data_IF_327924400282
#
_entry.id   IF_327924400282
#
_cell.length_a   1.000
_cell.length_b   1.000
_cell.length_c   1.000
_cell.angle_alpha   90.00
_cell.angle_beta   90.00
_cell.angle_gamma   90.00
#
_symmetry.space_group_name_H-M   'P 1'
#
loop_
_entity.id
_entity.type
_entity.pdbx_description
1 polymer ?
#
# COMPACT_ATOMS: atom_id res chain seq x y z
N UNK A 1 -7.40 -12.99 20.14
CA UNK A 1 -6.71 -13.27 18.13
C UNK A 1 -8.08 -13.92 17.73
N UNK A 2 -7.84 -15.17 18.02
CA UNK A 2 -8.91 -16.30 17.80
C UNK A 2 -10.21 -15.50 17.57
N UNK A 3 -10.96 -15.13 18.31
CA UNK A 3 -12.42 -14.39 18.85
C UNK A 3 -12.84 -12.90 17.50
N UNK A 4 -11.61 -12.30 17.08
CA UNK A 4 -11.22 -11.39 16.20
C UNK A 4 -11.80 -11.81 14.61
N UNK A 5 -10.18 -13.00 14.59
CA UNK A 5 -10.31 -13.59 13.37
C UNK A 5 -11.34 -14.50 12.96
N UNK A 6 -12.04 -15.19 14.08
CA UNK A 6 -13.59 -16.29 14.23
C UNK A 6 -15.02 -15.33 13.68
N UNK A 7 -14.94 -13.84 14.08
CA UNK A 7 -15.72 -12.83 13.58
C UNK A 7 -16.81 -13.06 15.10
N UNK A 8 -16.32 -13.15 16.24
CA UNK A 8 -17.01 -13.17 17.73
C UNK A 8 -16.68 -11.66 18.22
N UNK A 9 -15.52 -11.18 17.89
CA UNK A 9 -15.48 -9.84 18.03
C UNK A 9 -15.28 -9.38 16.79
N UNK A 10 -16.09 -7.87 16.76
CA UNK A 10 -15.89 -7.21 15.35
C UNK A 10 -15.22 -5.97 15.95
N UNK A 11 -14.72 -5.04 14.98
CA UNK A 11 -14.68 -3.82 15.30
C UNK A 11 -15.39 -2.68 15.57
N UNK A 12 -15.18 -2.12 16.56
CA UNK A 12 -15.80 -1.00 17.55
C UNK A 12 -16.30 -1.77 19.03
N UNK A 13 -16.00 -3.21 18.82
CA UNK A 13 -16.82 -3.90 20.06
C UNK A 13 -15.68 -3.81 21.26
N UNK A 14 -16.40 -3.20 22.81
CA UNK A 14 -16.26 -3.05 23.55
C UNK A 14 -15.66 -4.29 24.40
N UNK A 15 -14.03 -4.74 24.96
CA UNK A 15 -14.01 -5.32 25.95
C UNK A 15 -14.08 -5.29 27.20
N UNK A 16 -14.21 -6.02 27.98
CA UNK A 16 -14.07 -6.64 29.14
C UNK A 16 -13.49 -5.09 29.93
N UNK A 17 -13.50 -4.95 31.26
CA UNK A 17 -12.87 -4.29 31.96
C UNK A 17 -11.54 -5.50 32.40
N UNK A 18 -10.69 -4.80 32.71
CA UNK A 18 -9.24 -5.23 33.63
C UNK A 18 -9.98 -6.63 34.61
N UNK A 19 -10.38 -6.27 35.23
CA UNK A 19 -11.04 -6.49 36.98
C UNK A 19 -12.01 -7.29 36.35
N UNK A 20 -13.02 -7.32 35.41
CA UNK A 20 -14.13 -8.33 34.96
C UNK A 20 -13.65 -9.70 34.15
N UNK A 21 -12.51 -9.31 33.40
CA UNK A 21 -12.09 -10.47 32.78
C UNK A 21 -10.98 -10.95 33.43
N UNK A 22 -10.21 -10.88 34.68
CA UNK A 22 -9.42 -11.41 35.67
C UNK A 22 -11.05 -12.65 36.73
N UNK A 23 -11.80 -12.11 37.03
CA UNK A 23 -12.63 -12.18 37.37
C UNK A 23 -13.81 -13.58 36.87
N UNK A 24 -13.81 -13.15 35.54
CA UNK A 24 -14.52 -14.10 34.80
C UNK A 24 -13.34 -15.87 34.50
N UNK A 25 -12.10 -15.34 34.29
CA UNK A 25 -11.00 -15.91 33.99
C UNK A 25 -10.12 -16.73 34.75
N UNK A 26 -10.68 -16.32 36.26
CA UNK A 26 -9.90 -16.80 37.46
C UNK A 26 -8.50 -16.67 37.57
N UNK A 27 -7.90 -15.07 37.09
CA UNK A 27 -6.92 -15.02 36.63
C UNK A 27 -6.50 -13.29 37.22
N UNK A 28 -4.93 -12.93 37.50
CA UNK A 28 -4.59 -12.07 37.93
C UNK A 28 -4.80 -10.74 36.92
N UNK A 29 -5.51 -9.72 38.27
CA UNK A 29 -5.71 -8.02 37.25
C UNK A 29 -4.48 -8.03 36.46
N UNK A 30 -2.90 -7.70 37.18
CA UNK A 30 -1.93 -7.61 36.46
C UNK A 30 -1.64 -8.72 35.25
N UNK A 31 -2.21 -10.00 35.37
CA UNK A 31 -1.88 -10.98 33.93
C UNK A 31 -2.80 -10.47 32.82
N UNK A 32 -4.23 -10.03 33.13
CA UNK A 32 -4.71 -9.75 32.05
C UNK A 32 -4.47 -8.32 31.81
N UNK A 33 -3.56 -7.21 32.30
CA UNK A 33 -2.98 -6.02 32.29
C UNK A 33 -2.07 -6.34 31.04
N UNK A 34 -1.01 -7.03 31.52
CA UNK A 34 0.20 -7.58 30.34
C UNK A 34 -1.15 -7.64 28.74
N UNK A 35 -1.88 -8.94 28.96
CA UNK A 35 -1.98 -9.25 28.02
C UNK A 35 -2.99 -8.07 26.89
N UNK A 36 -3.87 -6.93 27.92
CA UNK A 36 -4.10 -5.62 27.05
C UNK A 36 -3.13 -5.15 26.45
N UNK A 37 -1.98 -4.82 27.45
CA UNK A 37 -0.92 -4.16 26.73
C UNK A 37 0.03 -4.47 25.76
N UNK A 38 0.04 -5.63 25.49
CA UNK A 38 0.43 -6.68 24.21
C UNK A 38 -0.49 -6.49 23.18
N UNK A 39 -1.68 -6.28 23.26
CA UNK A 39 -2.98 -6.41 22.17
C UNK A 39 -2.55 -5.01 21.61
N UNK A 40 -2.55 -3.80 22.47
CA UNK A 40 -2.43 -2.66 22.38
C UNK A 40 -1.25 -2.21 21.59
N UNK A 41 0.02 -2.70 21.77
CA UNK A 41 1.00 -2.59 21.29
C UNK A 41 0.86 -3.30 19.95
N UNK A 42 0.38 -4.52 19.54
CA UNK A 42 -0.32 -4.98 18.42
C UNK A 42 -1.03 -4.10 17.68
N UNK A 43 -1.35 -2.76 18.08
CA UNK A 43 -2.62 -2.49 17.50
C UNK A 43 -3.84 -3.38 17.19
N UNK A 44 -4.28 -4.05 17.71
CA UNK A 44 -5.53 -5.26 17.80
C UNK A 44 -6.38 -4.35 18.61
N UNK A 45 -6.42 -3.88 19.61
CA UNK A 45 -7.53 -3.37 20.48
C UNK A 45 -6.56 -1.56 21.09
N UNK A 46 -7.57 -0.59 21.25
CA UNK A 46 -7.31 0.78 21.80
C UNK A 46 -7.62 0.98 22.97
N UNK A 47 -7.41 1.99 23.72
CA UNK A 47 -7.89 2.39 24.97
C UNK A 47 -8.17 3.78 24.71
N UNK A 48 -9.81 4.04 25.13
CA UNK A 48 -10.28 5.12 25.11
C UNK A 48 -10.65 5.52 26.45
N UNK A 49 -10.00 6.97 26.61
CA UNK A 49 -10.29 7.34 28.16
C UNK A 49 -11.87 7.82 28.62
N UNK A 50 -12.20 7.71 29.69
CA UNK A 50 -13.15 7.56 30.12
C UNK A 50 -14.36 6.55 29.54
N UNK A 51 -13.86 5.98 28.62
CA UNK A 51 -14.97 5.30 27.21
C UNK A 51 -14.83 3.80 27.20
N UNK A 52 -13.85 3.27 27.52
CA UNK A 52 -13.03 1.98 27.92
C UNK A 52 -11.71 1.19 27.04
N UNK A 53 -12.01 -0.09 26.30
CA UNK A 53 -11.15 -0.19 25.81
C UNK A 53 -11.87 -0.97 24.37
N UNK A 54 -11.19 -1.03 23.19
CA UNK A 54 -12.00 -1.26 22.50
C UNK A 54 -11.38 -1.87 20.99
N UNK A 55 -11.87 -2.82 20.43
CA UNK A 55 -11.23 -3.86 19.31
C UNK A 55 -10.95 -2.43 18.04
N UNK A 56 -9.96 -2.39 17.50
CA UNK A 56 -9.81 -1.73 16.74
C UNK A 56 -10.14 -2.42 15.29
N UNK A 57 -10.25 -2.00 14.07
CA UNK A 57 -10.59 -2.15 12.91
C UNK A 57 -8.75 -2.95 12.49
N UNK A 58 -8.92 -4.15 12.49
CA UNK A 58 -8.24 -5.00 12.00
C UNK A 58 -6.83 -3.78 11.22
N UNK A 59 -5.99 -3.20 11.06
CA UNK A 59 -5.15 -2.52 10.05
C UNK A 59 -5.51 -3.21 9.25
N UNK A 60 -6.21 -2.71 8.05
CA UNK A 60 -6.76 -3.29 7.04
C UNK A 60 -5.43 -3.97 6.47
N UNK A 61 -5.12 -5.45 6.28
CA UNK A 61 -4.14 -6.20 6.26
C UNK A 61 -3.33 -5.56 5.49
N UNK A 62 -1.94 -4.43 5.46
CA UNK A 62 -1.46 -3.45 4.65
C UNK A 62 -0.90 -4.17 4.28
N UNK A 63 -0.14 -5.66 4.61
CA UNK A 63 0.53 -7.28 3.66
C UNK A 63 -0.18 -6.85 2.50
N UNK A 64 0.25 -6.25 1.57
CA UNK A 64 -0.46 -7.15 0.33
C UNK A 64 0.23 -8.80 0.45
N UNK A 65 -1.30 -9.23 -0.01
CA UNK A 65 -1.54 -10.64 0.22
C UNK A 65 -0.35 -11.14 -1.02
N UNK A 66 0.96 -12.29 -0.51
CA UNK A 66 1.73 -12.18 -1.49
C UNK A 66 0.96 -13.91 -1.51
N UNK A 67 0.28 -14.30 -2.56
CA UNK A 67 -0.69 -14.98 -2.81
C UNK A 67 0.05 -16.75 -3.14
N UNK A 68 0.48 -17.53 -2.32
CA UNK A 68 0.93 -18.51 -2.81
C UNK A 68 -0.40 -19.25 -4.23
N UNK A 69 0.05 -18.56 -5.38
CA UNK A 69 -0.48 -19.31 -6.08
C UNK A 69 -0.38 -20.70 -5.85
N UNK A 70 -1.62 -21.58 -5.45
CA UNK A 70 -1.05 -23.05 -5.51
C UNK A 70 -1.07 -23.87 -6.79
N UNK A 71 -0.18 -24.62 -6.62
CA UNK A 71 0.11 -25.30 -7.97
C UNK A 71 -1.02 -26.35 -7.89
N UNK A 72 -1.94 -26.02 -8.95
CA UNK A 72 -2.99 -27.04 -9.12
C UNK A 72 -4.70 -27.11 -8.76
N UNK A 73 -4.98 -25.43 -8.31
CA UNK A 73 -6.87 -25.42 -8.30
C UNK A 73 -7.06 -24.66 -9.15
N UNK A 74 -8.06 -25.13 -10.10
CA UNK A 74 -9.12 -24.37 -10.84
C UNK A 74 -9.36 -23.43 -10.41
N UNK A 75 -8.83 -21.96 -9.65
CA UNK A 75 -9.16 -21.00 -8.91
C UNK A 75 -8.77 -20.21 -10.34
N UNK A 76 -9.16 -19.05 -10.70
CA UNK A 76 -8.74 -17.80 -11.31
C UNK A 76 -8.85 -17.64 -10.37
N UNK A 77 -7.36 -16.67 -9.95
CA UNK A 77 -7.04 -15.65 -9.19
C UNK A 77 -7.01 -14.30 -9.58
N UNK A 78 -7.63 -12.71 -9.31
CA UNK A 78 -8.27 -11.69 -9.41
C UNK A 78 -7.71 -10.82 -8.18
N UNK A 79 -7.13 -11.31 -7.48
CA UNK A 79 -6.60 -10.77 -6.08
C UNK A 79 -5.09 -9.80 -6.75
N UNK A 80 -4.17 -10.16 -7.91
CA UNK A 80 -3.25 -9.73 -8.36
C UNK A 80 -2.89 -9.18 -9.21
N UNK A 81 -2.81 -7.48 -9.33
CA UNK A 81 -2.16 -6.93 -10.95
C UNK A 81 -1.16 -7.20 -11.44
N UNK A 82 -1.79 -8.56 -12.43
CA UNK A 82 -0.62 -9.09 -13.30
C UNK A 82 -1.15 -8.39 -14.41
N UNK A 83 -0.06 -8.22 -15.45
CA UNK A 83 -0.61 -7.89 -16.64
C UNK A 83 -0.16 -9.04 -17.67
N UNK A 84 -1.53 -8.88 -18.43
CA UNK A 84 -1.27 -10.15 -19.43
C UNK A 84 -0.26 -10.17 -20.45
N UNK A 85 0.42 -11.10 -20.23
CA UNK A 85 2.24 -11.49 -21.07
C UNK A 85 1.75 -12.34 -22.04
N UNK A 86 2.39 -12.35 -23.40
CA UNK A 86 2.09 -13.12 -23.99
C UNK A 86 3.62 -13.20 -25.01
N UNK A 87 3.83 -14.64 -25.51
CA UNK A 87 5.03 -14.40 -26.81
C UNK A 87 5.54 -13.38 -27.37
N UNK A 88 5.39 -12.30 -27.58
CA UNK A 88 5.95 -11.38 -27.74
C UNK A 88 6.21 -10.09 -26.95
N UNK A 89 6.02 -10.32 -25.53
CA UNK A 89 6.64 -9.78 -24.70
C UNK A 89 7.57 -10.44 -23.87
N UNK A 90 7.58 -11.94 -24.35
CA UNK A 90 9.10 -12.55 -24.14
C UNK A 90 9.81 -12.68 -24.77
N UNK A 91 9.52 -12.52 -26.69
CA UNK A 91 10.67 -12.05 -27.36
C UNK A 91 11.33 -10.90 -27.68
N UNK A 92 10.85 -9.59 -26.79
CA UNK A 92 11.13 -8.51 -27.52
C UNK A 92 12.09 -8.21 -25.95
N UNK A 93 11.30 -8.69 -24.47
CA UNK A 93 12.69 -8.92 -23.67
C UNK A 93 13.81 -9.51 -23.89
N UNK A 94 13.64 -10.66 -24.29
CA UNK A 94 15.13 -11.47 -24.91
C UNK A 94 16.11 -10.65 -26.16
N UNK A 95 15.21 -9.61 -26.56
CA UNK A 95 15.90 -8.50 -27.93
C UNK A 95 16.46 -8.01 -27.42
N UNK A 96 15.87 -7.39 -25.45
CA UNK A 96 16.26 -5.79 -25.35
C UNK A 96 17.62 -6.92 -24.15
N UNK A 97 17.62 -7.39 -23.87
CA UNK A 97 18.71 -8.04 -22.90
C UNK A 97 19.56 -8.39 -23.11
N UNK A 98 19.84 -9.22 -24.68
CA UNK A 98 21.14 -9.38 -25.84
C UNK A 98 21.40 -8.27 -26.37
N UNK A 99 20.74 -6.81 -26.42
CA UNK A 99 21.32 -5.71 -26.91
C UNK A 99 21.73 -5.30 -25.75
N UNK A 100 21.55 -5.09 -24.45
CA UNK A 100 21.71 -4.38 -23.42
C UNK A 100 23.12 -5.13 -23.02
N UNK A 101 22.98 -6.34 -23.26
CA UNK A 101 24.51 -7.24 -22.80
C UNK A 101 25.68 -6.89 -23.37
N UNK A 102 25.49 -6.27 -24.33
CA UNK A 102 26.63 -6.01 -25.73
C UNK A 102 27.13 -4.63 -25.07
N UNK A 103 26.14 -3.56 -24.83
CA UNK A 103 26.40 -2.13 -25.21
C UNK A 103 26.07 -1.83 -23.18
N UNK A 104 26.15 -2.72 -22.24
CA UNK A 104 26.53 -2.52 -20.84
C UNK A 104 27.78 -1.86 -21.05
N UNK A 105 28.10 -0.28 -20.25
CA UNK A 105 29.19 0.15 -20.14
C UNK A 105 29.07 0.55 -18.75
N UNK A 106 30.40 0.30 -18.15
CA UNK A 106 30.97 0.30 -16.54
C UNK A 106 30.21 1.14 -15.91
N UNK A 107 29.95 2.36 -17.00
CA UNK A 107 29.60 4.09 -15.85
C UNK A 107 28.07 3.47 -15.71
N UNK A 108 27.32 2.73 -16.14
CA UNK A 108 25.56 2.33 -15.97
C UNK A 108 25.99 1.54 -14.69
N UNK A 109 26.91 0.58 -14.70
CA UNK A 109 26.91 -0.61 -13.77
C UNK A 109 27.07 -0.21 -12.19
N UNK A 110 28.26 0.64 -12.29
CA UNK A 110 29.03 0.97 -11.30
C UNK A 110 29.11 2.53 -10.81
N UNK A 111 28.49 3.18 -11.29
CA UNK A 111 27.96 4.61 -11.31
C UNK A 111 27.06 4.86 -10.00
N UNK A 112 27.17 5.59 -8.58
CA UNK A 112 26.27 5.72 -7.58
C UNK A 112 26.11 7.23 -7.33
N UNK A 113 26.22 7.89 -8.73
CA UNK A 113 25.65 9.15 -9.25
C UNK A 113 25.13 8.77 -10.92
N UNK A 114 24.17 8.07 -11.14
CA UNK A 114 24.28 8.11 -12.49
C UNK A 114 23.53 9.22 -13.62
N UNK A 115 24.23 10.50 -13.59
CA UNK A 115 23.84 11.76 -14.16
C UNK A 115 23.68 11.95 -15.72
N UNK A 116 24.55 10.97 -16.35
CA UNK A 116 24.29 10.65 -17.80
C UNK A 116 23.43 9.57 -17.90
N UNK A 117 23.12 8.20 -17.47
CA UNK A 117 22.42 7.33 -17.46
C UNK A 117 20.85 7.90 -17.36
N UNK A 118 20.68 8.83 -16.23
CA UNK A 118 19.49 9.47 -16.36
C UNK A 118 19.14 10.74 -17.58
N UNK A 119 20.08 10.52 -18.33
CA UNK A 119 20.16 11.64 -19.79
C UNK A 119 19.25 10.89 -20.48
N UNK A 120 19.38 9.71 -20.55
CA UNK A 120 18.97 8.58 -21.84
C UNK A 120 17.55 8.21 -21.65
N UNK A 121 17.57 7.82 -20.25
CA UNK A 121 16.11 7.09 -19.73
C UNK A 121 15.52 8.64 -19.82
N UNK A 122 15.66 9.84 -19.58
CA UNK A 122 15.13 10.64 -19.52
C UNK A 122 14.45 10.94 -20.76
N UNK A 123 15.28 10.84 -21.40
CA UNK A 123 14.48 11.37 -23.47
C UNK A 123 13.71 10.42 -24.21
N UNK A 124 13.69 8.47 -23.16
CA UNK A 124 12.78 7.85 -23.30
C UNK A 124 11.85 8.02 -22.82
N UNK A 125 11.71 8.36 -21.65
CA UNK A 125 10.68 8.47 -20.76
C UNK A 125 10.03 9.73 -21.32
N UNK A 126 10.78 10.55 -21.92
CA UNK A 126 9.63 12.14 -22.37
C UNK A 126 9.32 11.57 -23.59
N UNK A 127 9.71 10.90 -24.81
CA UNK A 127 9.21 10.38 -25.61
C UNK A 127 7.86 9.31 -25.58
N UNK A 128 7.97 8.53 -24.64
CA UNK A 128 6.87 7.74 -24.02
C UNK A 128 5.52 8.90 -23.41
N UNK A 129 5.62 9.71 -22.99
CA UNK A 129 4.95 10.74 -22.49
C UNK A 129 4.22 10.86 -23.33
N UNK A 130 4.87 11.88 -24.31
CA UNK A 130 4.64 12.67 -25.50
C UNK A 130 3.55 11.90 -26.15
N UNK A 131 3.66 10.65 -26.54
CA UNK A 131 2.64 9.52 -27.30
C UNK A 131 1.49 9.74 -25.94
N UNK A 132 1.59 9.70 -24.72
CA UNK A 132 0.15 9.80 -24.02
C UNK A 132 -0.24 10.32 -24.17
N UNK A 133 -0.06 11.82 -24.64
CA UNK A 133 -0.50 12.99 -24.62
C UNK A 133 0.03 13.90 -23.49
N UNK A 134 0.94 13.71 -22.66
CA UNK A 134 1.65 14.36 -21.57
C UNK A 134 2.72 14.87 -22.50
N UNK A 135 2.73 16.50 -22.43
CA UNK A 135 3.83 17.36 -22.63
C UNK A 135 4.50 17.79 -21.13
N UNK A 136 5.86 17.27 -21.32
CA UNK A 136 6.24 17.78 -19.98
C UNK A 136 8.14 17.83 -20.68
N UNK A 137 8.73 18.72 -19.60
CA UNK A 137 10.40 18.88 -20.00
C UNK A 137 10.92 17.83 -18.78
N UNK A 138 12.15 17.56 -19.03
CA UNK A 138 13.44 17.15 -18.17
C UNK A 138 13.23 17.22 -16.82
N UNK A 139 13.16 18.79 -16.54
CA UNK A 139 13.41 19.13 -14.92
C UNK A 139 11.83 18.89 -14.38
N UNK A 140 10.77 18.70 -14.72
CA UNK A 140 9.33 18.11 -14.65
C UNK A 140 9.54 16.27 -14.04
N UNK A 141 10.86 15.77 -14.93
CA UNK A 141 10.71 14.20 -14.69
C UNK A 141 11.85 13.58 -13.66
N UNK A 142 10.93 12.98 -12.81
CA UNK A 142 11.92 11.90 -11.75
C UNK A 142 11.12 10.29 -11.96
N UNK A 143 12.46 9.66 -12.87
CA UNK A 143 12.63 8.49 -12.86
C UNK A 143 12.45 7.98 -11.79
N UNK A 144 11.57 6.27 -11.45
CA UNK A 144 11.76 5.65 -10.14
C UNK A 144 11.78 4.91 -10.09
N UNK A 145 12.24 3.44 -9.12
CA UNK A 145 12.00 2.41 -9.24
C UNK A 145 10.46 1.36 -9.17
N UNK A 146 10.08 1.79 -10.18
CA UNK A 146 8.32 1.33 -10.24
C UNK A 146 7.34 2.36 -9.44
N UNK A 147 6.21 2.04 -9.66
CA UNK A 147 5.03 2.89 -9.43
C UNK A 147 4.92 3.42 -8.26
N UNK A 148 5.25 2.43 -6.84
CA UNK A 148 5.19 2.43 -5.98
C UNK A 148 6.43 3.34 -5.22
N UNK A 149 7.24 3.51 -5.20
CA UNK A 149 8.50 3.77 -5.18
C UNK A 149 7.90 6.20 -5.48
N UNK A 150 7.39 5.84 -6.86
CA UNK A 150 6.69 7.33 -7.31
C UNK A 150 5.32 8.03 -6.60
N UNK A 151 4.41 6.73 -6.07
CA UNK A 151 3.49 7.25 -5.40
C UNK A 151 3.91 7.57 -3.71
N UNK A 152 5.42 6.62 -3.31
CA UNK A 152 5.69 7.06 -1.87
C UNK A 152 6.55 8.81 -2.04
N UNK A 153 6.72 8.43 -3.44
CA UNK A 153 7.78 10.12 -3.36
C UNK A 153 7.19 11.50 -3.55
N UNK A 154 5.67 10.88 -4.03
CA UNK A 154 4.82 12.50 -4.46
C UNK A 154 3.91 12.27 -2.55
N UNK A 155 3.58 10.86 -2.17
CA UNK A 155 2.96 11.40 -1.01
C UNK A 155 3.32 11.92 0.03
N UNK A 156 4.90 12.19 0.27
CA UNK A 156 5.88 12.36 1.43
C UNK A 156 6.27 13.79 0.72
N UNK A 157 6.10 14.29 -0.58
CA UNK A 157 5.93 15.85 -0.99
C UNK A 157 4.96 16.14 -0.65
N UNK A 158 3.92 16.20 -1.11
CA UNK A 158 2.37 16.62 -0.94
C UNK A 158 1.77 17.11 0.49
N UNK A 159 2.29 16.12 1.17
CA UNK A 159 1.26 15.85 2.59
C UNK A 159 2.15 15.66 3.63
N UNK A 160 2.33 15.79 4.76
CA UNK A 160 2.55 15.72 6.25
C UNK A 160 1.91 14.85 6.80
N UNK A 161 2.40 13.95 7.82
CA UNK A 161 1.75 13.12 8.94
C UNK A 161 0.59 13.70 9.53
N UNK A 162 -0.61 12.57 9.53
CA UNK A 162 -1.82 13.58 10.28
C UNK A 162 -2.89 14.37 9.34
N UNK A 163 -2.53 14.16 8.15
CA UNK A 163 -3.40 15.29 6.02
C UNK A 163 -4.01 14.21 6.23
N UNK A 164 -5.06 14.68 5.19
CA UNK A 164 -6.08 13.72 4.70
C UNK A 164 -5.63 13.38 3.10
N UNK A 165 -5.33 12.24 2.78
CA UNK A 165 -5.35 11.91 1.22
C UNK A 165 -6.91 11.15 0.96
N UNK A 166 -7.14 11.87 0.09
CA UNK A 166 -8.08 11.77 -0.81
C UNK A 166 -8.10 11.05 -2.20
N UNK A 167 -8.92 9.78 -2.38
CA UNK A 167 -8.82 9.00 -3.25
C UNK A 167 -10.24 8.45 -4.19
N UNK A 168 -9.81 7.74 -5.11
CA UNK A 168 -11.48 6.74 -5.49
C UNK A 168 -11.73 6.00 -4.70
N UNK A 169 -13.13 5.44 -4.31
CA UNK A 169 -13.48 4.17 -3.03
C UNK A 169 -12.59 3.10 -3.91
N UNK A 170 -12.73 3.08 -4.84
CA UNK A 170 -11.83 2.16 -5.45
C UNK A 170 -10.21 2.01 -5.72
N UNK A 171 -9.56 2.19 -5.13
CA UNK A 171 -8.16 2.53 -4.96
C UNK A 171 -7.10 1.85 -5.71
N UNK A 172 -5.95 2.14 -5.82
CA UNK A 172 -4.39 0.80 -5.81
C UNK A 172 -4.74 0.36 -4.69
N UNK A 173 -4.36 -1.12 -3.98
CA UNK A 173 -3.90 -1.40 -3.16
C UNK A 173 -2.86 -0.95 -2.02
N UNK A 174 -1.73 -0.28 -2.52
CA UNK A 174 -0.11 -0.21 -2.10
C UNK A 174 -1.23 1.36 -1.44
N UNK A 175 -1.73 2.36 -2.34
CA UNK A 175 -2.08 3.29 -1.28
C UNK A 175 -2.43 3.16 0.07
N UNK A 176 -3.37 2.20 0.48
CA UNK A 176 -3.64 2.32 1.67
C UNK A 176 -2.24 1.76 2.87
N UNK A 177 -1.76 1.14 2.31
CA UNK A 177 -0.76 0.77 3.04
C UNK A 177 0.20 2.00 2.88
N UNK A 178 0.98 2.46 1.81
CA UNK A 178 1.63 3.73 2.09
C UNK A 178 1.06 5.24 2.78
N UNK A 179 -0.53 5.25 3.26
CA UNK A 179 -0.80 6.45 3.49
C UNK A 179 -0.69 5.96 5.15
N UNK A 180 -1.16 4.40 5.55
CA UNK A 180 -0.55 4.35 6.75
C UNK A 180 0.54 3.92 7.79
N UNK A 181 1.60 4.03 6.71
CA UNK A 181 3.03 3.92 7.01
C UNK A 181 3.20 5.09 7.20
N UNK A 182 2.82 6.43 6.57
CA UNK A 182 3.27 7.72 6.29
C UNK A 182 2.40 8.61 7.50
N UNK A 183 1.44 7.86 8.05
CA UNK A 183 0.58 8.63 9.21
C UNK A 183 -0.36 9.54 8.28
N UNK A 184 -0.62 9.38 7.18
CA UNK A 184 -1.74 9.95 6.37
C UNK A 184 -3.25 9.14 6.77
N UNK A 185 -4.05 10.40 6.76
CA UNK A 185 -5.28 9.94 6.41
C UNK A 185 -5.62 9.42 5.02
N UNK A 186 -7.05 8.39 4.88
CA UNK A 186 -7.31 8.14 3.47
C UNK A 186 -8.77 8.02 3.98
N UNK A 187 -9.10 8.62 3.03
CA UNK A 187 -10.62 8.69 2.46
C UNK A 187 -11.03 8.25 1.21
N UNK A 188 -12.02 7.83 0.93
CA UNK A 188 -12.55 6.88 -0.44
C UNK A 188 -13.64 7.98 -0.78
N UNK A 189 -13.62 8.28 -2.07
CA UNK A 189 -14.71 8.92 -2.03
C UNK A 189 -16.04 8.01 -3.23
N UNK A 190 -16.92 8.27 -3.98
CA UNK A 190 -17.96 7.76 -4.70
C UNK A 190 -16.84 8.39 -5.88
N UNK A 191 -17.63 7.31 -6.63
CA UNK A 191 -17.55 7.46 -8.18
C UNK A 191 -18.16 6.97 -8.84
N UNK A 192 -17.99 7.60 -10.19
CA UNK A 192 -19.14 7.05 -11.45
C UNK A 192 -18.04 6.95 -13.04
N UNK A 193 -19.07 6.72 -13.58
CA UNK A 193 -18.24 6.19 -15.12
C UNK A 193 -17.18 7.42 -15.82
N UNK A 194 -16.99 8.94 -15.31
CA UNK A 194 -16.31 10.05 -15.14
C UNK A 194 -15.41 10.00 -14.30
N UNK A 195 -15.61 9.13 -12.91
CA UNK A 195 -14.55 9.69 -12.37
C UNK A 195 -14.89 10.07 -10.85
N UNK A 196 -14.51 10.45 -9.76
CA UNK A 196 -14.89 11.03 -8.61
C UNK A 196 -15.68 12.38 -8.89
N UNK A 197 -17.06 11.73 -8.24
CA UNK A 197 -18.40 12.29 -8.06
C UNK A 197 -18.20 13.77 -7.46
N UNK A 198 -18.10 14.99 -8.06
CA UNK A 198 -17.88 16.30 -7.35
C UNK A 198 -19.02 16.69 -5.96
N UNK A 199 -19.86 16.21 -5.87
CA UNK A 199 -20.76 16.25 -4.81
C UNK A 199 -20.12 15.61 -3.68
N UNK A 200 -19.69 14.26 -3.59
CA UNK A 200 -19.00 13.38 -2.65
C UNK A 200 -17.51 14.30 -2.31
N UNK A 201 -16.98 15.30 -2.87
CA UNK A 201 -15.96 15.92 -2.11
C UNK A 201 -16.29 16.89 -1.31
N UNK A 202 -17.33 17.47 -1.11
CA UNK A 202 -18.18 18.79 -0.48
C UNK A 202 -18.49 18.20 0.86
N UNK A 203 -18.84 16.63 0.97
CA UNK A 203 -19.40 16.21 2.04
C UNK A 203 -18.89 16.07 3.08
#
# INVERSE_FOLDING_TARGET
>A
MQAIESGQLKHGDRLPTHRNLAYDLGLSVQTVGRAYDELIRRGVIAGEVGRGTFVRAAAADTRTPWHRIGDGDEVIDFSMLTPVTGKIHEERMRATLAEMSRDLSSDVLFSFRPRATLLSHSEAALGWLKRCGVEADRAQLLPTNGNTSAMTVALMTAARPGELVVSEDLTHHTLKALCSYLELGLHGLETDDEGIVPQAFES
#
